data_IF_807862036229
#
_entry.id   IF_807862036229
#
_cell.length_a   1.000
_cell.length_b   1.000
_cell.length_c   1.000
_cell.angle_alpha   90.00
_cell.angle_beta   90.00
_cell.angle_gamma   90.00
#
_symmetry.space_group_name_H-M   'P 1'
#
loop_
_entity.id
_entity.type
_entity.pdbx_description
1 polymer ?
#
# COMPACT_ATOMS: atom_id res chain seq x y z
N UNK A 1 -3.04 9.53 -24.65
CA UNK A 1 -4.02 8.28 -23.66
C UNK A 1 -3.95 7.21 -24.65
N UNK A 2 -4.59 7.46 -25.77
CA UNK A 2 -5.00 5.96 -26.79
C UNK A 2 -3.77 4.97 -27.03
N UNK A 3 -2.01 5.75 -27.50
CA UNK A 3 -1.18 4.81 -27.38
C UNK A 3 -0.41 4.19 -26.01
N UNK A 4 -0.93 4.45 -24.63
CA UNK A 4 -0.97 4.42 -23.43
C UNK A 4 -1.93 2.43 -23.20
N UNK A 5 -3.11 3.11 -23.59
CA UNK A 5 -4.24 2.09 -23.22
C UNK A 5 -3.64 0.40 -24.53
N UNK A 6 -3.04 1.06 -25.11
CA UNK A 6 -2.52 0.31 -26.60
C UNK A 6 -1.68 -0.27 -25.95
N UNK A 7 -0.49 0.17 -25.25
CA UNK A 7 0.77 -0.49 -25.22
C UNK A 7 0.64 -0.78 -23.63
N UNK A 8 -0.45 -0.64 -22.93
CA UNK A 8 -0.65 -1.73 -21.53
C UNK A 8 -1.40 -2.90 -21.80
N UNK A 9 -2.69 -2.61 -23.06
CA UNK A 9 -2.67 -4.29 -23.22
C UNK A 9 -2.09 -4.85 -23.81
N UNK A 10 -0.91 -4.69 -24.72
CA UNK A 10 0.00 -5.70 -25.38
C UNK A 10 0.74 -5.82 -24.00
N UNK A 11 1.20 -5.09 -23.35
CA UNK A 11 2.12 -5.26 -22.30
C UNK A 11 1.77 -6.02 -21.32
N UNK A 12 0.15 -6.41 -20.77
CA UNK A 12 -0.08 -7.19 -20.33
C UNK A 12 -0.43 -8.37 -21.02
N UNK A 13 -0.72 -8.86 -22.03
CA UNK A 13 -1.01 -10.28 -22.58
C UNK A 13 0.50 -10.31 -23.12
N UNK A 14 1.55 -9.52 -23.01
CA UNK A 14 2.86 -10.39 -23.09
C UNK A 14 3.19 -11.11 -22.00
N UNK A 15 3.00 -10.17 -20.85
CA UNK A 15 3.24 -10.88 -19.19
C UNK A 15 2.19 -12.38 -19.52
N UNK A 16 1.37 -12.58 -19.47
CA UNK A 16 0.34 -13.59 -19.73
C UNK A 16 0.45 -14.87 -20.40
N UNK A 17 1.34 -14.18 -21.56
CA UNK A 17 1.82 -15.22 -22.16
C UNK A 17 3.38 -15.91 -21.40
N UNK A 18 4.36 -15.62 -21.17
CA UNK A 18 5.25 -15.53 -20.82
C UNK A 18 5.07 -16.28 -19.39
N UNK A 19 3.53 -15.93 -18.21
CA UNK A 19 3.49 -16.74 -17.24
C UNK A 19 2.92 -18.31 -17.95
N UNK A 20 2.55 -18.42 -18.80
CA UNK A 20 1.40 -19.94 -19.69
C UNK A 20 3.03 -20.52 -20.03
N UNK A 21 3.88 -19.40 -20.59
CA UNK A 21 4.89 -20.51 -21.00
C UNK A 21 6.46 -20.88 -20.00
N UNK A 22 5.88 -20.65 -18.80
CA UNK A 22 6.46 -20.85 -17.59
C UNK A 22 5.93 -21.70 -16.99
N UNK A 23 4.92 -21.98 -16.95
CA UNK A 23 3.46 -23.16 -15.96
C UNK A 23 2.85 -22.74 -15.19
N UNK A 24 3.26 -21.15 -15.23
CA UNK A 24 2.36 -19.80 -14.16
C UNK A 24 0.89 -19.63 -14.60
N UNK A 25 0.02 -19.53 -13.74
CA UNK A 25 -1.25 -19.08 -14.05
C UNK A 25 -1.17 -17.92 -13.47
N UNK A 26 -1.81 -16.76 -14.28
CA UNK A 26 -1.76 -15.58 -13.62
C UNK A 26 -3.80 -15.73 -12.96
N UNK A 27 -3.50 -14.73 -11.76
CA UNK A 27 -4.57 -14.54 -11.28
C UNK A 27 -5.27 -13.18 -11.42
N UNK A 28 -6.23 -13.13 -12.59
CA UNK A 28 -6.76 -12.20 -12.94
C UNK A 28 -8.00 -11.53 -11.94
N UNK A 29 -8.35 -12.36 -10.86
CA UNK A 29 -9.02 -12.03 -9.85
C UNK A 29 -8.13 -10.73 -8.79
N UNK A 30 -6.51 -11.63 -8.56
CA UNK A 30 -6.00 -10.15 -7.85
C UNK A 30 -5.12 -9.79 -8.53
N UNK A 31 -4.92 -9.63 -9.74
CA UNK A 31 -4.45 -8.60 -10.94
C UNK A 31 -5.35 -7.24 -10.92
N UNK A 32 -5.11 -5.90 -10.68
CA UNK A 32 -5.93 -4.78 -10.46
C UNK A 32 -5.28 -3.83 -11.63
N UNK A 33 -5.54 -3.06 -11.78
CA UNK A 33 -5.33 -1.63 -12.68
C UNK A 33 -5.69 -0.44 -12.18
N UNK A 34 -4.63 -0.18 -11.60
CA UNK A 34 -4.17 1.47 -10.75
C UNK A 34 -3.66 2.35 -12.07
N UNK A 35 -4.50 3.70 -11.96
CA UNK A 35 -4.21 4.42 -13.44
C UNK A 35 -3.28 5.86 -12.32
N UNK A 36 -2.30 6.43 -12.67
CA UNK A 36 -1.89 7.19 -12.37
C UNK A 36 -1.68 8.34 -13.49
N UNK A 37 -1.85 9.83 -12.63
CA UNK A 37 -2.32 10.41 -13.91
C UNK A 37 -3.01 11.66 -13.66
N UNK A 38 -2.91 13.31 -14.57
CA UNK A 38 -4.13 13.69 -14.83
C UNK A 38 -4.98 13.45 -15.69
N UNK A 39 -4.78 12.82 -16.72
CA UNK A 39 -5.68 12.16 -17.47
C UNK A 39 -6.37 10.67 -17.11
N UNK A 40 -6.24 10.58 -15.97
CA UNK A 40 -6.92 9.24 -15.28
C UNK A 40 -8.17 8.81 -15.26
N UNK A 41 -8.90 10.18 -15.90
CA UNK A 41 -10.89 9.92 -16.02
C UNK A 41 -10.75 9.41 -17.63
N UNK A 42 -9.83 9.92 -18.24
CA UNK A 42 -9.83 9.95 -19.98
C UNK A 42 -9.22 8.29 -20.45
N UNK A 43 -8.64 7.50 -19.38
CA UNK A 43 -7.94 5.78 -19.59
C UNK A 43 -9.65 5.34 -19.36
N UNK A 44 -9.74 4.21 -20.23
CA UNK A 44 -10.99 3.24 -20.20
C UNK A 44 -10.09 2.14 -19.38
N UNK A 45 -10.97 1.05 -18.84
CA UNK A 45 -10.85 -0.16 -17.86
C UNK A 45 -10.24 -1.30 -19.02
N UNK A 46 -9.25 -1.91 -18.85
CA UNK A 46 -8.94 -3.09 -19.61
C UNK A 46 -10.40 -4.39 -19.60
N UNK A 47 -10.74 -4.74 -20.73
CA UNK A 47 -11.93 -5.42 -20.40
C UNK A 47 -11.53 -6.54 -19.64
N UNK A 48 -10.26 -6.76 -18.75
CA UNK A 48 -10.00 -8.57 -18.52
C UNK A 48 -9.58 -8.03 -16.72
N UNK A 49 -10.05 -6.47 -16.87
CA UNK A 49 -8.99 -6.22 -15.29
C UNK A 49 -9.90 -5.01 -15.05
N UNK A 50 -10.52 -4.97 -13.23
CA UNK A 50 -10.58 -3.69 -12.83
C UNK A 50 -9.87 -2.80 -12.84
N UNK A 51 -10.23 -1.53 -12.99
CA UNK A 51 -9.45 -0.32 -12.31
C UNK A 51 -10.18 -0.06 -10.89
N UNK A 52 -9.24 0.09 -10.35
CA UNK A 52 -9.31 0.52 -8.60
C UNK A 52 -8.49 1.52 -8.18
N UNK A 53 -9.32 2.74 -7.44
CA UNK A 53 -8.70 3.76 -6.79
C UNK A 53 -7.90 3.14 -6.05
N UNK A 54 -7.77 2.40 -5.32
CA UNK A 54 -7.00 1.81 -4.27
C UNK A 54 -7.18 0.18 -4.34
N UNK A 55 -5.32 0.19 -4.07
CA UNK A 55 -4.93 -1.01 -3.53
C UNK A 55 -3.92 -1.64 -2.48
N UNK A 56 -3.81 -2.48 -1.54
CA UNK A 56 -2.75 -3.30 -0.83
C UNK A 56 -2.07 -3.69 -1.43
N UNK A 57 -0.64 -3.12 -1.52
CA UNK A 57 0.61 -3.90 -1.98
C UNK A 57 1.63 -3.95 -1.49
N UNK A 58 1.82 -5.19 -0.83
CA UNK A 58 2.73 -5.37 0.24
C UNK A 58 2.61 -4.73 1.35
N UNK A 59 1.30 -4.40 1.77
CA UNK A 59 1.30 -3.72 3.21
C UNK A 59 1.37 -2.33 3.22
N UNK A 60 1.27 -1.95 1.77
CA UNK A 60 1.52 -0.27 1.72
C UNK A 60 0.19 -0.12 1.25
N UNK A 61 -0.71 0.84 1.62
CA UNK A 61 -2.16 0.92 0.76
C UNK A 61 -1.81 2.10 -0.43
N UNK A 62 -1.47 1.91 -1.50
CA UNK A 62 -1.46 2.58 -2.40
C UNK A 62 -3.23 3.32 -3.08
N UNK A 63 -2.82 4.88 -2.98
CA UNK A 63 -3.84 5.17 -3.97
C UNK A 63 -3.88 6.25 -5.17
N UNK A 64 -4.74 6.04 -5.90
CA UNK A 64 -4.32 6.59 -7.98
C UNK A 64 -3.96 8.05 -7.48
N UNK A 65 -3.97 9.35 -6.36
CA UNK A 65 -3.73 10.16 -6.13
C UNK A 65 -2.13 10.53 -5.96
N UNK A 66 -1.57 9.01 -5.45
CA UNK A 66 -0.39 9.23 -4.21
C UNK A 66 -0.45 9.71 -2.99
N UNK A 67 -1.67 10.13 -2.98
CA UNK A 67 -1.78 10.84 -1.10
C UNK A 67 -1.09 10.20 -0.32
N UNK A 68 -1.42 9.26 -0.01
CA UNK A 68 -1.45 8.29 1.16
C UNK A 68 -2.05 8.59 2.47
N UNK A 69 -3.36 9.04 2.00
CA UNK A 69 -4.41 9.44 3.24
C UNK A 69 -4.64 8.09 3.99
N UNK A 70 -5.19 7.14 2.63
CA UNK A 70 -5.68 5.98 3.26
C UNK A 70 -4.98 5.14 3.89
N UNK A 71 -3.36 5.22 3.87
CA UNK A 71 -2.71 4.28 4.37
C UNK A 71 -2.17 4.76 5.60
N UNK A 72 -2.05 6.22 5.76
CA UNK A 72 -1.74 6.43 6.89
C UNK A 72 -2.77 6.58 8.11
N UNK A 73 -4.02 6.58 7.40
CA UNK A 73 -5.61 6.28 8.59
C UNK A 73 -5.38 5.10 9.02
N UNK A 74 -4.93 3.87 7.97
CA UNK A 74 -4.79 2.70 8.39
C UNK A 74 -3.53 2.45 9.51
N UNK A 75 -2.51 2.99 8.91
CA UNK A 75 -1.33 3.18 9.87
C UNK A 75 -1.70 4.08 11.32
N UNK A 76 -2.35 4.84 11.28
CA UNK A 76 -2.62 5.71 12.34
C UNK A 76 -3.10 4.66 13.61
N UNK A 77 -4.23 3.76 13.20
CA UNK A 77 -4.85 2.80 13.76
C UNK A 77 -4.41 2.02 14.31
N UNK A 78 -3.36 1.31 13.15
CA UNK A 78 -2.51 -0.23 14.08
C UNK A 78 -1.81 0.60 15.13
N UNK A 79 -1.27 2.02 15.00
CA UNK A 79 -0.26 2.64 16.19
C UNK A 79 -1.13 2.58 17.14
N UNK A 80 -2.27 3.10 17.13
CA UNK A 80 -3.35 3.37 18.49
C UNK A 80 -3.26 2.28 19.23
N UNK A 81 -3.88 1.26 18.32
CA UNK A 81 -3.81 -0.26 18.99
C UNK A 81 -2.47 -0.44 19.92
N UNK A 82 -1.34 -0.40 19.09
CA UNK A 82 0.24 -0.55 19.66
C UNK A 82 0.45 0.33 20.65
N UNK A 83 -0.04 1.23 20.95
CA UNK A 83 0.41 2.31 22.02
C UNK A 83 -0.91 1.80 23.04
N UNK A 84 -1.83 1.83 22.55
CA UNK A 84 -2.70 0.97 24.13
C UNK A 84 -2.48 -0.43 24.64
N UNK A 85 -1.58 -1.41 23.78
CA UNK A 85 -0.99 -2.43 24.13
C UNK A 85 0.27 -1.90 25.14
N UNK A 86 1.35 -1.09 24.35
CA UNK A 86 2.27 -0.54 25.42
C UNK A 86 1.99 -0.20 26.53
N UNK A 87 0.55 0.79 27.31
CA UNK A 87 0.46 1.68 28.22
C UNK A 87 -0.08 0.36 28.88
N UNK A 88 -0.69 -0.82 28.61
CA UNK A 88 -0.80 -2.18 29.43
C UNK A 88 0.49 -2.71 29.99
N UNK A 89 1.44 -3.25 29.01
CA UNK A 89 2.75 -3.66 29.04
C UNK A 89 3.49 -2.89 30.37
N UNK A 90 3.71 -1.64 30.11
CA UNK A 90 3.78 -0.33 31.06
C UNK A 90 3.60 -0.25 32.83
N UNK A 91 2.30 -1.20 32.59
CA UNK A 91 1.70 -0.94 34.31
C UNK A 91 1.55 -2.41 34.94
N UNK A 92 2.69 -3.33 33.90
CA UNK A 92 2.66 -4.50 34.45
C UNK A 92 4.36 -5.04 34.12
N UNK A 93 4.97 -4.49 33.41
CA UNK A 93 6.70 -5.33 33.09
C UNK A 93 7.62 -4.41 32.89
N UNK A 94 9.16 -4.19 33.04
CA UNK A 94 10.08 -3.55 33.58
C UNK A 94 10.05 -2.23 32.26
N UNK A 95 11.14 -1.67 32.55
CA UNK A 95 11.32 -0.37 31.19
C UNK A 95 11.77 -0.65 30.49
N UNK A 96 12.75 -2.10 30.34
CA UNK A 96 13.57 -3.11 29.45
C UNK A 96 12.63 -3.55 28.57
N UNK A 97 11.35 -4.44 29.47
CA UNK A 97 10.84 -5.24 28.17
C UNK A 97 9.58 -4.40 27.84
N UNK A 98 9.34 -3.35 28.28
CA UNK A 98 8.62 -1.88 27.16
C UNK A 98 9.32 -1.11 26.25
N UNK A 99 10.62 -1.15 26.32
CA UNK A 99 11.12 -0.88 24.91
C UNK A 99 11.60 -1.59 24.30
N UNK A 100 11.64 -3.04 24.47
CA UNK A 100 11.60 -4.03 23.80
C UNK A 100 10.28 -4.29 22.51
N UNK A 101 9.11 -3.98 23.62
CA UNK A 101 7.79 -3.56 22.97
C UNK A 101 7.64 -2.91 22.27
N UNK A 102 7.82 -1.87 22.31
CA UNK A 102 7.73 -0.66 21.75
C UNK A 102 8.62 -0.67 20.29
N UNK A 103 10.14 -1.09 19.84
CA UNK A 103 10.60 -1.17 19.39
C UNK A 103 9.90 -2.37 18.56
N UNK A 104 9.35 -3.26 18.55
CA UNK A 104 8.54 -4.66 17.77
C UNK A 104 7.36 -4.06 18.15
N UNK A 105 6.41 -3.53 18.11
CA UNK A 105 4.98 -3.44 18.06
C UNK A 105 5.10 -1.82 17.23
N UNK A 106 5.52 -0.93 17.59
CA UNK A 106 5.44 0.48 17.29
C UNK A 106 6.27 0.62 15.78
N UNK A 107 7.59 0.82 16.34
CA UNK A 107 8.32 1.19 15.43
C UNK A 107 9.05 0.24 14.00
N UNK A 108 8.68 -0.89 14.26
CA UNK A 108 8.89 -1.46 12.88
C UNK A 108 7.51 -1.72 12.07
N UNK A 109 6.14 -1.13 12.56
CA UNK A 109 5.52 -0.68 11.57
C UNK A 109 5.55 0.96 11.09
N UNK A 110 5.77 1.45 11.78
CA UNK A 110 6.04 2.62 11.68
C UNK A 110 7.36 3.14 10.46
N UNK A 111 7.85 2.16 10.60
CA UNK A 111 9.43 2.05 9.73
C UNK A 111 9.09 1.01 8.45
N UNK A 112 7.97 0.43 8.37
CA UNK A 112 7.89 -0.59 7.27
C UNK A 112 7.62 0.50 6.08
N UNK A 113 8.02 0.44 4.84
CA UNK A 113 7.16 1.17 4.09
C UNK A 113 8.14 3.16 4.07
N UNK A 114 8.13 3.44 4.83
CA UNK A 114 8.85 4.78 4.81
C UNK A 114 9.43 5.57 3.96
N UNK A 115 10.11 4.71 3.27
CA UNK A 115 10.83 5.44 1.67
C UNK A 115 9.61 5.59 0.73
N UNK A 116 8.37 4.90 0.71
CA UNK A 116 7.44 4.78 0.12
C UNK A 116 6.38 5.87 0.47
N UNK A 117 5.94 5.91 1.95
CA UNK A 117 4.40 6.96 2.10
C UNK A 117 5.00 8.16 2.75
N UNK A 118 6.43 8.24 3.08
CA UNK A 118 7.26 9.18 4.15
C UNK A 118 7.59 10.48 3.28
N UNK A 119 7.14 10.31 2.31
CA UNK A 119 6.71 11.34 1.33
C UNK A 119 5.62 12.34 1.35
N UNK A 120 5.19 11.69 1.76
CA UNK A 120 3.42 12.26 2.33
C UNK A 120 3.33 13.92 2.47
N UNK A 121 2.11 14.82 2.30
CA UNK A 121 2.54 15.77 2.69
C UNK A 121 2.60 15.68 4.27
N UNK A 122 2.73 16.94 4.49
CA UNK A 122 3.67 17.33 5.95
C UNK A 122 2.06 16.97 7.22
N UNK A 123 0.90 17.66 6.13
CA UNK A 123 -0.55 17.39 7.18
C UNK A 123 -0.74 16.28 8.05
N UNK A 124 -0.04 15.24 6.86
CA UNK A 124 -0.25 13.36 7.54
C UNK A 124 0.43 12.87 8.13
N UNK A 125 1.61 13.60 7.85
CA UNK A 125 2.79 13.50 9.09
C UNK A 125 3.06 13.00 10.17
N UNK A 126 2.60 15.22 10.79
CA UNK A 126 1.86 15.31 12.04
C UNK A 126 1.19 14.37 12.92
N UNK A 127 0.24 13.81 12.05
CA UNK A 127 -0.83 12.91 12.77
C UNK A 127 0.23 11.50 12.87
N UNK A 128 0.99 11.18 12.40
CA UNK A 128 1.42 9.85 12.48
C UNK A 128 2.93 10.10 13.93
N UNK A 129 3.84 11.05 14.24
CA UNK A 129 4.27 11.53 14.77
C UNK A 129 3.54 11.81 15.79
#
# INVERSE_FOLDING_TARGET
VVDLEVNTFISLGLAADYCQQNDLVLNESKTKQLIFGKDKDEISELPQLHAVDTTNHLGVVIDNSLSWQNHIDVLCNKLSCALFALRRIQATSTPEALSIAYHALFESKLRYGIAVWGSSSSCYMERVL
#
